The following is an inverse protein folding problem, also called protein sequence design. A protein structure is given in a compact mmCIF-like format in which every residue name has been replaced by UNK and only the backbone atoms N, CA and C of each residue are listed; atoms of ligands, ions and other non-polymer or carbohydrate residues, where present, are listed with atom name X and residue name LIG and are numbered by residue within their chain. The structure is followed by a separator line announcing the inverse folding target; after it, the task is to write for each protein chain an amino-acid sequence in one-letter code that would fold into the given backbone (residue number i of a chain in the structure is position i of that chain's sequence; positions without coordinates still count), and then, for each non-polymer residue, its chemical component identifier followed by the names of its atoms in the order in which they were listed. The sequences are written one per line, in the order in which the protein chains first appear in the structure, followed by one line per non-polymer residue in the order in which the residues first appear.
data_IF_162291123095
#
_entry.id   IF_162291123095
#
_cell.length_a   1.000
_cell.length_b   1.000
_cell.length_c   1.000
_cell.angle_alpha   90.00
_cell.angle_beta   90.00
_cell.angle_gamma   90.00
#
_symmetry.space_group_name_H-M   'P 1'
#
loop_
_entity.id
_entity.type
_entity.pdbx_description
1 polymer ?
#
# COMPACT_ATOMS: atom_id res chain seq x y z
N UNK A 1 11.68 6.77 21.17
CA UNK A 1 11.22 6.81 19.97
C UNK A 1 9.49 6.36 19.28
N UNK A 2 9.27 7.53 18.31
CA UNK A 2 7.76 7.35 18.11
C UNK A 2 7.41 6.18 17.50
N UNK A 3 5.79 6.10 17.53
CA UNK A 3 5.63 4.87 15.96
C UNK A 3 5.84 5.04 14.98
N UNK A 4 6.46 3.94 14.26
CA UNK A 4 6.41 4.32 12.69
C UNK A 4 5.74 3.03 11.75
N UNK A 5 4.83 3.41 10.98
CA UNK A 5 4.35 2.81 9.99
C UNK A 5 5.14 2.73 8.71
N UNK A 6 5.56 1.58 8.04
CA UNK A 6 6.64 1.28 6.91
C UNK A 6 5.58 0.32 5.93
N UNK A 7 5.56 1.30 4.89
CA UNK A 7 4.37 1.27 3.81
C UNK A 7 4.97 0.65 2.70
N UNK A 8 4.86 -0.54 2.38
CA UNK A 8 5.90 -1.68 1.19
C UNK A 8 4.95 -1.73 0.43
N UNK A 9 4.72 -1.04 -1.01
CA UNK A 9 3.65 -1.02 -1.92
C UNK A 9 4.53 -2.52 -3.00
N UNK A 10 3.69 -3.68 -2.93
CA UNK A 10 4.07 -4.92 -3.64
C UNK A 10 5.00 -4.59 -5.03
N UNK A 11 5.86 -5.52 -5.32
CA UNK A 11 6.75 -5.26 -6.73
C UNK A 11 5.55 -5.25 -8.09
N UNK A 12 6.58 -5.46 -9.46
CA UNK A 12 5.98 -5.21 -10.51
C UNK A 12 4.86 -6.51 -10.70
N UNK A 13 3.87 -6.06 -10.93
CA UNK A 13 3.57 -7.25 -12.04
C UNK A 13 2.51 -6.54 -13.80
N UNK A 14 2.22 -7.82 -14.53
CA UNK A 14 1.91 -7.30 -15.52
C UNK A 14 0.94 -6.27 -15.67
N UNK A 15 0.19 -6.22 -15.03
CA UNK A 15 -1.18 -5.28 -14.46
C UNK A 15 -0.86 -3.60 -13.99
N UNK A 16 0.37 -4.30 -13.15
CA UNK A 16 0.77 -2.48 -12.44
C UNK A 16 1.53 -2.12 -13.87
N UNK A 17 2.43 -2.88 -15.20
CA UNK A 17 3.32 -2.21 -16.04
C UNK A 17 2.33 -1.40 -17.43
N UNK A 18 1.02 -2.67 -17.36
CA UNK A 18 -0.03 -2.16 -18.55
C UNK A 18 -1.13 -0.88 -17.79
N UNK A 19 -0.99 -0.78 -16.40
CA UNK A 19 -1.67 0.31 -15.75
C UNK A 19 -3.24 -0.22 -15.47
N UNK A 20 -3.33 -1.16 -15.78
CA UNK A 20 -4.77 -1.52 -15.61
C UNK A 20 -5.14 -1.78 -14.00
N UNK A 21 -5.90 -1.87 -13.68
CA UNK A 21 -6.43 -1.46 -12.48
C UNK A 21 -6.97 -2.78 -11.97
N UNK A 22 -6.16 -3.20 -10.48
CA UNK A 22 -5.92 -4.50 -10.03
C UNK A 22 -6.42 -4.57 -8.59
N UNK A 23 -7.20 -5.04 -8.38
CA UNK A 23 -8.11 -5.37 -6.71
C UNK A 23 -8.14 -6.70 -6.97
N UNK A 24 -9.43 -7.13 -7.08
CA UNK A 24 -9.74 -8.89 -6.61
C UNK A 24 -9.04 -9.80 -7.84
N UNK A 25 -8.61 -9.52 -8.88
CA UNK A 25 -8.32 -9.88 -9.52
C UNK A 25 -6.41 -10.52 -8.95
N UNK A 26 -5.98 -11.76 -9.14
CA UNK A 26 -5.06 -12.16 -8.06
C UNK A 26 -3.73 -12.58 -8.92
N UNK A 27 -3.28 -11.54 -9.39
CA UNK A 27 -2.35 -11.49 -10.77
C UNK A 27 -1.06 -11.20 -10.01
N UNK A 28 0.17 -12.39 -10.48
CA UNK A 28 1.12 -12.89 -9.60
C UNK A 28 2.53 -12.04 -10.17
N UNK A 29 3.69 -11.88 -9.12
CA UNK A 29 4.55 -10.79 -9.64
C UNK A 29 5.44 -10.78 -10.97
N UNK A 30 5.91 -10.21 -11.79
CA UNK A 30 6.79 -10.17 -12.66
C UNK A 30 8.34 -10.62 -11.96
N UNK A 31 9.30 -11.07 -12.96
CA UNK A 31 10.98 -11.56 -12.83
C UNK A 31 11.62 -10.28 -12.18
N UNK A 32 10.77 -9.01 -12.79
CA UNK A 32 11.19 -7.83 -12.39
C UNK A 32 10.78 -7.54 -10.87
N UNK A 33 9.63 -7.79 -10.80
CA UNK A 33 8.91 -7.78 -9.30
C UNK A 33 9.39 -8.24 -8.24
N UNK A 34 10.05 -9.57 -9.09
CA UNK A 34 10.71 -10.71 -7.25
C UNK A 34 11.88 -9.85 -7.06
N UNK A 35 12.98 -9.56 -8.09
CA UNK A 35 14.15 -9.07 -8.36
C UNK A 35 14.04 -8.01 -7.10
N UNK A 36 13.32 -6.67 -7.52
CA UNK A 36 12.84 -5.64 -6.53
C UNK A 36 12.63 -5.97 -5.52
N UNK A 37 11.97 -7.08 -5.24
CA UNK A 37 11.54 -7.68 -3.82
C UNK A 37 12.96 -8.09 -2.89
N UNK A 38 14.11 -8.49 -3.52
CA UNK A 38 15.13 -9.19 -3.17
C UNK A 38 15.75 -7.82 -2.48
N UNK A 39 15.71 -6.63 -3.52
CA UNK A 39 16.40 -5.30 -3.60
C UNK A 39 15.91 -4.94 -1.82
N UNK A 40 14.90 -4.79 -1.70
CA UNK A 40 13.79 -4.78 -0.78
C UNK A 40 14.42 -5.11 0.39
N UNK A 41 14.31 -6.68 0.51
CA UNK A 41 14.94 -7.70 1.41
C UNK A 41 16.40 -7.18 1.89
N UNK A 42 17.25 -6.76 1.35
CA UNK A 42 18.98 -6.20 1.26
C UNK A 42 18.40 -4.76 2.01
N UNK A 43 17.84 -3.37 1.53
CA UNK A 43 16.96 -2.71 2.13
C UNK A 43 16.57 -2.71 3.71
N UNK A 44 15.82 -3.63 3.61
CA UNK A 44 15.02 -3.73 5.24
C UNK A 44 15.86 -5.02 6.15
N UNK A 45 16.84 -5.22 5.70
CA UNK A 45 17.69 -6.26 6.48
C UNK A 45 18.21 -5.87 7.82
N UNK A 46 17.98 -6.93 9.08
CA UNK A 46 17.77 -6.89 10.22
C UNK A 46 16.73 -6.09 10.86
N UNK A 47 16.47 -5.10 10.17
CA UNK A 47 14.81 -4.64 10.64
C UNK A 47 14.14 -5.52 11.14
N UNK A 48 13.51 -4.74 12.72
CA UNK A 48 12.57 -5.47 13.60
C UNK A 48 11.39 -4.90 13.44
N UNK A 49 10.34 -5.69 13.62
CA UNK A 49 9.01 -4.79 13.41
C UNK A 49 8.08 -5.43 14.55
N UNK A 50 7.55 -4.40 15.17
CA UNK A 50 6.62 -4.83 16.50
C UNK A 50 5.22 -5.30 15.48
N UNK A 51 5.08 -5.22 14.11
CA UNK A 51 4.06 -6.48 13.58
C UNK A 51 4.37 -6.12 11.95
N UNK A 52 4.07 -7.13 11.14
CA UNK A 52 4.30 -7.04 10.04
C UNK A 52 2.56 -7.50 9.54
N UNK A 53 2.03 -6.67 8.63
CA UNK A 53 0.87 -7.10 8.33
C UNK A 53 1.04 -7.17 6.58
N UNK A 54 0.13 -8.16 6.18
CA UNK A 54 -0.02 -7.98 4.43
C UNK A 54 -1.18 -8.18 3.76
N UNK A 55 -1.33 -7.89 2.65
CA UNK A 55 -2.59 -8.33 1.97
C UNK A 55 -2.80 -9.67 2.14
N UNK A 56 -4.02 -10.20 1.75
CA UNK A 56 -4.17 -11.52 1.53
C UNK A 56 -3.76 -11.86 0.16
N UNK A 57 -3.67 -10.63 -1.13
CA UNK A 57 -3.38 -10.76 -2.63
C UNK A 57 -2.01 -11.87 -2.74
N UNK A 58 -1.83 -12.69 -3.08
CA UNK A 58 -0.92 -13.09 -3.87
C UNK A 58 0.99 -12.32 -3.46
N UNK A 59 0.27 -10.91 -5.20
CA UNK A 59 1.40 -10.21 -4.97
C UNK A 59 2.31 -9.46 -3.94
N UNK A 60 1.26 -9.29 -2.70
CA UNK A 60 1.63 -8.73 -1.39
C UNK A 60 2.50 -9.73 -0.56
N UNK A 61 2.02 -10.54 -0.86
CA UNK A 61 2.48 -12.20 0.33
C UNK A 61 3.54 -12.54 -0.30
N UNK A 62 4.03 -12.47 -1.50
CA UNK A 62 4.93 -12.92 -2.59
C UNK A 62 6.23 -11.89 -2.19
N UNK A 63 5.76 -10.53 -2.57
CA UNK A 63 6.97 -9.48 -1.55
C UNK A 63 6.79 -9.23 -0.35
N UNK A 64 6.56 -9.70 0.46
CA UNK A 64 6.68 -9.89 1.79
C UNK A 64 7.14 -11.26 2.20
N UNK A 65 7.29 -12.09 1.66
CA UNK A 65 8.03 -13.41 2.14
C UNK A 65 9.76 -13.16 1.02
N UNK A 66 9.94 -12.44 0.57
CA UNK A 66 10.86 -12.44 -0.38
C UNK A 66 11.39 -11.38 0.18
N UNK A 67 11.02 -9.97 0.60
CA UNK A 67 11.45 -9.08 1.45
C UNK A 67 12.03 -9.95 2.91
N UNK A 68 11.68 -11.21 3.48
CA UNK A 68 12.25 -12.01 4.73
C UNK A 68 11.45 -11.61 6.03
N UNK A 69 9.81 -11.56 5.61
CA UNK A 69 9.32 -11.64 6.29
C UNK A 69 7.95 -12.36 6.28
N UNK A 70 8.23 -12.99 5.56
CA UNK A 70 7.10 -14.26 5.78
C UNK A 70 6.13 -15.51 6.45
N UNK A 71 7.13 -15.16 7.16
CA UNK A 71 7.41 -16.41 8.84
C UNK A 71 6.09 -15.16 10.18
N UNK A 72 6.50 -14.23 10.05
CA UNK A 72 6.43 -13.26 10.78
C UNK A 72 5.32 -12.81 10.61
N UNK A 73 4.56 -12.59 8.97
CA UNK A 73 3.34 -11.23 8.70
C UNK A 73 2.09 -12.35 8.63
N UNK A 74 0.89 -11.79 9.17
CA UNK A 74 -0.03 -11.77 9.73
C UNK A 74 -1.20 -11.00 8.18
N UNK A 75 -1.91 -11.59 7.87
CA UNK A 75 -3.28 -11.44 7.08
C UNK A 75 -3.77 -10.18 7.33
N UNK A 76 -3.80 -9.42 6.61
CA UNK A 76 -4.64 -8.03 6.95
C UNK A 76 -6.06 -7.88 5.94
N UNK A 77 -6.89 -8.47 5.85
CA UNK A 77 -8.02 -7.97 4.99
C UNK A 77 -8.20 -6.44 4.34
N UNK A 78 -8.05 -5.88 5.34
CA UNK A 78 -8.22 -4.64 5.43
C UNK A 78 -7.03 -3.79 4.34
N UNK A 79 -6.23 -4.65 4.30
CA UNK A 79 -4.79 -3.90 2.60
C UNK A 79 -5.39 -4.59 2.05
N UNK A 80 -6.16 -5.27 1.68
CA UNK A 80 -6.38 -5.13 0.29
C UNK A 80 -6.45 -4.44 -0.46
N UNK A 81 -6.31 -4.29 -1.87
CA UNK A 81 -6.54 -3.06 -2.85
C UNK A 81 -7.94 -2.39 -2.97
N UNK A 82 -8.29 -0.94 -3.23
CA UNK A 82 -9.32 -0.49 -3.55
C UNK A 82 -9.97 -1.65 -4.60
N UNK A 83 -11.37 -1.95 -4.29
CA UNK A 83 -12.62 -2.94 -5.56
C UNK A 83 -12.55 -1.66 -6.19
N UNK A 84 -12.29 -1.83 -7.73
CA UNK A 84 -12.54 -1.16 -8.77
C UNK A 84 -13.99 -1.61 -9.44
N UNK A 85 -14.75 -2.03 -8.95
CA UNK A 85 -15.99 -2.93 -9.40
C UNK A 85 -15.44 -2.86 -10.61
N UNK A 86 -16.59 -2.51 -11.90
CA UNK A 86 -16.28 -2.90 -13.19
C UNK A 86 -15.14 -1.94 -14.14
N UNK A 87 -14.63 -1.05 -13.04
CA UNK A 87 -13.05 -0.93 -13.55
C UNK A 87 -11.49 -1.62 -13.55
N UNK A 88 -11.88 -3.19 -12.97
CA UNK A 88 -11.18 -4.05 -12.93
C UNK A 88 -10.73 -4.56 -13.90
N UNK A 89 -8.58 -5.01 -14.13
CA UNK A 89 -8.83 -5.33 -15.63
C UNK A 89 -8.59 -4.18 -17.00
N UNK A 90 -9.22 -2.71 -16.48
CA UNK A 90 -9.40 -1.60 -17.94
C UNK A 90 -8.58 -0.61 -17.01
N UNK A 91 -7.76 -0.01 -17.84
CA UNK A 91 -6.60 0.93 -17.99
C UNK A 91 -7.76 2.71 -17.99
N UNK A 92 -7.12 3.49 -17.55
CA UNK A 92 -7.88 4.92 -17.55
C UNK A 92 -8.36 5.78 -18.82
N UNK A 93 -7.64 5.21 -19.75
CA UNK A 93 -7.78 5.67 -20.99
C UNK A 93 -8.83 4.93 -21.69
N UNK A 94 -9.08 3.58 -21.24
CA UNK A 94 -10.11 2.42 -21.64
C UNK A 94 -11.71 3.23 -21.21
N UNK A 95 -10.98 3.88 -19.25
CA UNK A 95 -12.56 3.81 -19.10
C UNK A 95 -12.86 5.08 -19.29
N UNK A 96 -12.20 6.02 -19.31
CA UNK A 96 -12.39 7.80 -20.22
C UNK A 96 -13.06 7.28 -21.80
N UNK A 97 -12.58 6.57 -22.51
CA UNK A 97 -13.67 5.99 -23.62
C UNK A 97 -15.11 5.32 -23.78
N UNK A 98 -15.16 5.10 -22.11
CA UNK A 98 -16.41 4.69 -21.32
C UNK A 98 -17.27 5.83 -21.09
N UNK A 99 -16.35 6.59 -20.26
CA UNK A 99 -17.39 7.30 -19.45
C UNK A 99 -16.80 9.08 -19.54
N UNK A 100 -16.11 9.41 -20.70
CA UNK A 100 -16.00 10.44 -21.06
C UNK A 100 -14.29 10.60 -20.23
N UNK A 101 -13.46 12.26 -20.73
CA UNK A 101 -12.23 12.05 -20.54
C UNK A 101 -12.02 12.76 -19.34
N UNK A 102 -12.60 13.17 -18.50
CA UNK A 102 -12.66 13.27 -17.49
C UNK A 102 -12.76 12.32 -15.90
N UNK A 103 -13.21 11.33 -16.58
CA UNK A 103 -12.92 10.13 -15.56
C UNK A 103 -11.70 9.95 -14.85
N UNK A 104 -12.23 9.75 -13.27
CA UNK A 104 -11.21 9.09 -12.47
C UNK A 104 -11.70 8.44 -10.93
N UNK A 105 -10.81 7.22 -11.51
CA UNK A 105 -11.01 5.99 -9.99
C UNK A 105 -11.37 6.99 -9.06
N UNK A 106 -10.16 8.31 -8.79
CA UNK A 106 -10.78 9.03 -7.26
C UNK A 106 -12.04 9.98 -7.23
N UNK A 107 -12.88 10.16 -8.35
CA UNK A 107 -13.57 11.37 -8.53
C UNK A 107 -15.21 10.33 -8.75
N UNK A 108 -15.04 9.68 -10.06
CA UNK A 108 -16.25 9.10 -10.23
C UNK A 108 -16.92 7.54 -9.65
N UNK A 109 -18.03 7.22 -9.37
CA UNK A 109 -18.56 6.41 -9.04
C UNK A 109 -18.10 4.79 -9.58
N UNK A 110 -17.68 3.90 -9.01
CA UNK A 110 -17.63 2.84 -9.55
C UNK A 110 -18.62 1.77 -9.41
N UNK A 111 -18.83 1.16 -10.44
CA UNK A 111 -20.26 0.61 -10.33
C UNK A 111 -19.95 -0.65 -9.68
N UNK A 112 -20.36 -1.16 -8.64
CA UNK A 112 -19.90 -2.41 -8.12
C UNK A 112 -19.10 -2.51 -7.77
N UNK A 113 -18.18 -1.34 -6.62
CA UNK A 113 -17.01 -0.86 -6.10
C UNK A 113 -16.94 -0.38 -5.04
N UNK A 114 -15.87 0.05 -4.46
CA UNK A 114 -15.60 1.02 -3.20
C UNK A 114 -16.13 2.32 -3.68
N UNK A 115 -16.00 3.49 -2.56
CA UNK A 115 -15.67 4.93 -2.29
C UNK A 115 -14.90 4.99 -2.42
N UNK A 116 -14.08 6.22 -2.19
CA UNK A 116 -13.03 6.34 -1.76
C UNK A 116 -13.01 6.83 0.23
N UNK A 117 -13.81 6.84 0.76
CA UNK A 117 -14.53 7.15 1.97
C UNK A 117 -14.63 5.63 2.93
N UNK A 118 -14.99 4.74 2.09
CA UNK A 118 -15.31 3.17 2.43
C UNK A 118 -13.57 2.48 2.56
N UNK A 119 -12.72 2.75 1.56
CA UNK A 119 -11.28 2.49 1.79
C UNK A 119 -10.67 3.14 2.71
N UNK A 120 -10.88 4.54 3.00
CA UNK A 120 -10.46 5.21 4.10
C UNK A 120 -10.78 4.54 4.93
N UNK A 121 -12.02 4.16 5.33
CA UNK A 121 -12.57 3.64 6.68
C UNK A 121 -11.64 2.27 7.45
N UNK A 122 -11.37 1.45 6.20
CA UNK A 122 -10.18 0.55 5.97
C UNK A 122 -8.68 0.64 6.23
N UNK A 123 -8.40 1.75 5.84
CA UNK A 123 -7.33 2.31 5.88
C UNK A 123 -7.25 2.97 7.48
N UNK A 124 -8.30 3.46 8.08
CA UNK A 124 -7.93 3.99 9.47
C UNK A 124 -8.02 2.80 10.76
N UNK A 125 -9.01 1.67 10.38
CA UNK A 125 -9.03 0.52 10.83
C UNK A 125 -7.30 0.06 10.75
N UNK A 126 -6.90 -0.41 9.80
CA UNK A 126 -5.62 -0.36 9.72
C UNK A 126 -4.40 0.46 10.46
N UNK A 127 -4.01 1.76 10.59
CA UNK A 127 -4.10 2.87 11.35
C UNK A 127 -4.48 2.26 13.00
N UNK A 128 -5.25 2.11 13.30
CA UNK A 128 -5.40 2.15 14.98
C UNK A 128 -4.71 0.82 15.09
N UNK A 129 -4.96 -0.77 13.93
CA UNK A 129 -4.24 -1.83 14.76
C UNK A 129 -3.02 -1.36 14.64
N UNK A 130 -2.28 -1.04 13.66
CA UNK A 130 -0.89 -0.78 13.73
C UNK A 130 -0.16 -0.02 14.92
N UNK A 131 -0.93 0.90 15.37
CA UNK A 131 -0.85 1.89 16.46
C UNK A 131 -0.76 0.80 17.99
N UNK A 132 -1.89 -0.27 18.09
CA UNK A 132 -2.24 -0.77 18.63
C UNK A 132 -0.70 -2.22 19.14
N UNK A 133 -0.58 -2.40 17.78
CA UNK A 133 0.56 -3.43 17.95
C UNK A 133 1.61 -3.09 18.55
N UNK A 134 1.99 -1.50 17.99
CA UNK A 134 3.24 -1.01 18.35
C UNK A 134 3.29 -0.26 19.53
N UNK A 135 2.32 0.20 20.67
CA UNK A 135 2.35 0.28 21.40
C UNK A 135 2.24 -1.11 22.81
N UNK A 136 1.55 -2.50 22.69
CA UNK A 136 2.00 -3.69 22.98
C UNK A 136 3.36 -4.19 23.23
N UNK A 137 4.40 -3.77 22.06
CA UNK A 137 5.62 -4.26 21.87
C UNK A 137 6.59 -3.52 22.99
N UNK A 138 7.12 -4.68 23.36
CA UNK A 138 8.15 -4.19 24.57
C UNK A 138 9.28 -3.89 23.51
N UNK A 139 9.62 -4.10 22.72
CA UNK A 139 10.91 -4.02 21.48
C UNK A 139 10.67 -3.09 20.71
N UNK A 140 10.85 -3.12 19.09
CA UNK A 140 10.51 -1.95 18.15
C UNK A 140 8.75 -1.34 18.63
N UNK A 141 9.13 -0.40 17.39
CA UNK A 141 7.81 0.72 17.70
C UNK A 141 7.20 0.61 15.81
N UNK A 142 8.24 0.21 15.30
CA UNK A 142 7.65 0.06 13.63
C UNK A 142 6.70 -0.95 13.45
N UNK A 143 5.76 -1.03 12.29
CA UNK A 143 4.72 -1.81 11.89
C UNK A 143 5.22 -1.83 10.89
N UNK A 144 5.34 -2.80 9.83
CA UNK A 144 5.38 -3.13 8.48
C UNK A 144 4.02 -3.12 7.82
N UNK A 145 3.45 -2.77 6.45
CA UNK A 145 2.57 -2.81 6.08
C UNK A 145 2.80 -3.38 4.53
N UNK A 146 2.51 -4.10 4.08
CA UNK A 146 2.99 -4.90 2.69
C UNK A 146 1.41 -4.76 1.78
N UNK A 147 0.88 -4.22 1.16
CA UNK A 147 -0.15 -3.70 0.21
C UNK A 147 0.33 -3.13 -1.09
N UNK A 148 -0.63 -2.05 -1.60
CA UNK A 148 -1.20 -1.48 -3.25
C UNK A 148 -0.98 -0.30 -3.10
N UNK A 149 -0.89 0.09 -4.43
CA UNK A 149 -1.07 1.58 -4.18
C UNK A 149 -2.15 2.29 -3.70
N UNK A 150 -3.56 2.09 -4.27
CA UNK A 150 -4.09 3.39 -3.78
C UNK A 150 -4.80 3.06 -2.17
N UNK A 151 -4.55 1.95 -1.94
CA UNK A 151 -4.85 1.84 -0.11
C UNK A 151 -4.08 2.20 0.56
N UNK A 152 -2.38 2.42 -0.20
CA UNK A 152 -1.93 3.13 0.74
C UNK A 152 -1.15 4.65 0.51
N UNK A 153 -1.80 4.94 -0.27
CA UNK A 153 -1.74 6.09 -1.16
C UNK A 153 -2.96 7.16 0.04
N UNK A 154 -4.33 6.43 0.16
CA UNK A 154 -5.02 6.88 1.12
C UNK A 154 -4.61 7.02 2.67
N UNK A 155 -3.94 5.52 2.85
CA UNK A 155 -3.56 5.81 4.55
C UNK A 155 -2.94 6.63 4.67
N UNK A 156 -1.80 7.12 3.94
CA UNK A 156 -1.02 7.86 4.10
C UNK A 156 -1.61 9.22 4.22
N UNK A 157 -2.84 9.65 3.51
CA UNK A 157 -3.44 10.65 3.59
C UNK A 157 -4.48 10.58 4.62
N UNK A 158 -5.08 9.83 5.69
CA UNK A 158 -5.71 9.79 6.92
C UNK A 158 -5.05 9.78 7.76
N UNK A 159 -3.54 9.22 7.52
CA UNK A 159 -2.39 9.25 8.55
C UNK A 159 -2.32 10.85 9.19
N UNK A 160 -2.08 11.23 8.42
CA UNK A 160 -1.74 13.13 7.99
C UNK A 160 -3.36 14.10 8.34
N UNK A 161 -4.71 13.50 8.37
CA UNK A 161 -5.45 14.18 8.65
C UNK A 161 -6.20 14.38 7.18
N UNK A 162 -5.94 14.54 6.30
CA UNK A 162 -6.59 14.83 5.13
C UNK A 162 -7.70 13.48 4.66
N UNK A 163 -8.76 14.14 3.86
CA UNK A 163 -9.68 13.57 3.01
C UNK A 163 -9.08 11.84 2.29
N UNK A 164 -9.73 10.92 2.74
CA UNK A 164 -9.65 9.82 1.62
C UNK A 164 -9.12 9.97 0.28
N UNK A 165 -9.77 11.04 -0.75
CA UNK A 165 -9.41 11.31 -1.82
C UNK A 165 -8.55 11.85 -2.04
N UNK A 166 -8.07 12.80 -0.91
CA UNK A 166 -6.65 13.78 -1.93
C UNK A 166 -5.18 12.52 -1.26
N UNK A 167 -5.57 11.07 -1.19
CA UNK A 167 -4.46 9.65 -1.74
C UNK A 167 -4.31 10.27 -3.46
N UNK A 168 -4.87 11.05 -3.82
CA UNK A 168 -4.77 11.19 -5.54
C UNK A 168 -3.71 11.90 -5.64
N UNK A 169 -3.22 12.43 -4.57
CA UNK A 169 -2.03 13.26 -4.82
C UNK A 169 -0.67 12.82 -4.56
N UNK A 170 -0.81 11.90 -4.15
CA UNK A 170 0.35 10.95 -3.61
C UNK A 170 0.95 9.81 -4.59
N UNK A 171 1.67 10.26 -5.12
CA UNK A 171 2.28 9.07 -6.09
C UNK A 171 2.93 8.24 -5.69
N UNK A 172 3.02 6.45 -5.86
CA UNK A 172 3.38 5.30 -5.53
C UNK A 172 4.20 5.17 -6.32
N UNK A 173 5.50 4.04 -6.26
CA UNK A 173 5.68 3.24 -7.25
C UNK A 173 5.78 2.16 -7.24
N UNK A 174 5.92 0.74 -7.57
CA UNK A 174 5.88 -0.85 -7.02
C UNK A 174 7.20 -0.82 -6.62
N UNK A 175 7.02 -2.09 -5.52
CA UNK A 175 8.31 -1.92 -4.62
C UNK A 175 8.67 -0.94 -3.56
N UNK A 176 8.08 0.11 -3.95
CA UNK A 176 8.81 1.45 -3.10
C UNK A 176 8.71 1.11 -1.32
N UNK A 177 8.94 2.17 -0.89
CA UNK A 177 9.06 2.34 0.62
C UNK A 177 8.31 3.59 1.14
N UNK A 178 7.42 3.70 1.80
CA UNK A 178 7.46 4.91 2.61
C UNK A 178 7.43 4.93 4.31
N UNK A 179 7.57 5.83 4.62
CA UNK A 179 7.45 5.93 6.02
C UNK A 179 6.41 6.62 7.03
N UNK A 180 5.44 6.95 7.53
CA UNK A 180 4.50 7.67 8.36
C UNK A 180 5.59 7.81 9.73
N UNK A 181 5.56 8.46 10.41
CA UNK A 181 5.89 8.94 11.85
C UNK A 181 5.33 9.96 12.24
N UNK A 182 6.32 10.51 13.06
CA UNK A 182 5.79 11.87 14.22
C UNK A 182 6.66 12.25 14.67
N UNK A 183 6.31 13.93 13.92
CA UNK A 183 6.94 15.38 14.88
C UNK A 183 6.64 15.37 15.94
N UNK A 184 7.43 15.18 17.14
CA UNK A 184 6.75 15.09 18.50
C UNK A 184 5.58 14.37 18.55
N UNK A 185 4.74 15.55 18.97
CA UNK A 185 2.57 15.12 18.53
C UNK A 185 1.94 15.02 16.97
N UNK A 186 2.74 15.57 16.33
CA UNK A 186 2.24 15.45 14.80
C UNK A 186 2.55 14.63 14.06
N UNK A 187 1.44 13.75 13.49
CA UNK A 187 1.70 12.40 12.55
C UNK A 187 2.52 13.41 11.08
N UNK A 188 3.41 12.92 10.78
CA UNK A 188 3.72 13.05 9.28
C UNK A 188 4.29 12.14 8.69
N UNK A 189 4.78 12.54 7.53
CA UNK A 189 4.94 11.62 6.25
C UNK A 189 6.70 11.85 6.33
N UNK A 190 7.64 10.83 6.48
CA UNK A 190 9.22 10.98 7.04
C UNK A 190 9.70 10.87 5.68
N UNK A 191 9.54 9.58 5.07
CA UNK A 191 10.00 9.79 3.73
C UNK A 191 8.57 8.89 2.86
N UNK A 192 8.47 9.05 1.43
CA UNK A 192 7.71 8.86 0.21
C UNK A 192 8.16 8.22 -0.97
N UNK A 193 7.81 7.37 -1.43
CA UNK A 193 7.90 6.40 -2.41
C UNK A 193 9.83 6.44 -2.49
N UNK A 194 10.34 6.21 -1.94
CA UNK A 194 11.62 5.80 -2.07
C UNK A 194 12.34 4.06 -2.87
N UNK A 195 12.89 4.37 -3.92
CA UNK A 195 13.35 3.37 -4.43
C UNK A 195 14.86 3.03 -4.04
N UNK A 196 15.43 2.08 -4.48
CA UNK A 196 16.29 1.02 -3.58
C UNK A 196 17.56 1.52 -4.90
N UNK A 197 17.32 2.22 -5.99
CA UNK A 197 18.19 2.34 -6.69
C UNK A 197 19.30 3.66 -6.80
N UNK A 198 20.33 3.51 -6.60
CA UNK A 198 21.81 3.80 -6.44
C UNK A 198 21.18 5.51 -6.11
N UNK A 199 21.65 6.05 -4.03
CA UNK A 199 21.84 7.25 -3.99
C UNK A 199 23.47 6.88 -3.41
#
# INVERSE_FOLDING_TARGET
MGVELWLVRHGETEWSLSGQHTSTTDIPLTDHGRKRAEELRDFLAGRKFAAVFTSPRQRAIETCKIAGYGDVAVIEPNLQEWNYGEAEGKTTPQMREIYGPDWSVWTNPLKGGETPDEVGARADAVIAKSLASAEASDGPKAVALFAHAHILRILAARWIGLPAVDGKSFGLGTGSVSVLGFERETRVIEKWNRGFEGE
#
